data_IF_944287555686
#
_entry.id   IF_944287555686
#
_cell.length_a   1.000
_cell.length_b   1.000
_cell.length_c   1.000
_cell.angle_alpha   90.00
_cell.angle_beta   90.00
_cell.angle_gamma   90.00
#
_symmetry.space_group_name_H-M   'P 1'
#
loop_
_entity.id
_entity.type
_entity.pdbx_description
1 polymer ?
#
# COMPACT_ATOMS: atom_id res chain seq x y z
N UNK A 1 27.76 -18.18 52.98
CA UNK A 1 27.03 -17.30 52.76
C UNK A 1 26.00 -17.84 51.59
N UNK A 2 24.74 -17.70 51.42
CA UNK A 2 23.92 -17.27 50.31
C UNK A 2 23.74 -16.19 49.33
N UNK A 3 23.56 -16.53 47.95
CA UNK A 3 23.55 -15.66 47.39
C UNK A 3 21.99 -14.97 46.83
N UNK A 4 22.31 -13.53 46.70
CA UNK A 4 20.45 -12.78 46.34
C UNK A 4 20.43 -14.12 45.35
N UNK A 5 20.49 -14.25 44.24
CA UNK A 5 19.51 -15.36 43.38
C UNK A 5 19.20 -16.53 44.12
N UNK A 6 19.69 -17.20 45.22
CA UNK A 6 19.63 -18.11 45.87
C UNK A 6 18.26 -18.02 46.88
N UNK A 7 18.90 -16.83 47.94
CA UNK A 7 17.67 -16.31 48.48
C UNK A 7 16.32 -16.23 47.74
N UNK A 8 16.43 -15.39 46.60
CA UNK A 8 14.64 -15.53 46.02
C UNK A 8 14.65 -16.28 45.49
N UNK A 9 15.00 -17.45 45.11
CA UNK A 9 14.30 -18.61 44.24
C UNK A 9 14.10 -19.31 45.87
N UNK A 10 14.59 -19.66 46.69
CA UNK A 10 13.63 -20.43 48.00
C UNK A 10 12.52 -19.59 48.47
N UNK A 11 12.57 -17.94 48.64
CA UNK A 11 11.78 -17.47 49.03
C UNK A 11 10.72 -17.08 47.80
N UNK A 12 10.49 -18.02 46.79
CA UNK A 12 9.94 -17.40 45.47
C UNK A 12 9.55 -16.31 44.81
N UNK A 13 10.71 -15.16 45.25
CA UNK A 13 10.26 -13.65 45.49
C UNK A 13 11.26 -13.37 43.29
N UNK A 14 10.27 -12.48 43.11
CA UNK A 14 10.76 -11.89 41.87
C UNK A 14 12.02 -11.02 41.66
N UNK A 15 13.07 -10.90 40.13
CA UNK A 15 13.73 -9.95 40.10
C UNK A 15 13.21 -8.77 40.03
N UNK A 16 13.01 -7.93 40.79
CA UNK A 16 12.43 -6.26 40.70
C UNK A 16 12.87 -5.78 39.16
N UNK A 17 12.09 -5.49 38.04
CA UNK A 17 12.40 -5.07 36.66
C UNK A 17 11.48 -3.76 36.44
N UNK A 18 12.11 -2.73 36.20
CA UNK A 18 11.76 -1.46 36.11
C UNK A 18 11.43 -1.13 34.29
N UNK A 19 10.17 -1.62 34.02
CA UNK A 19 9.50 -1.31 32.63
C UNK A 19 10.29 -0.38 31.71
N UNK A 20 10.47 0.77 32.57
CA UNK A 20 11.15 1.81 31.65
C UNK A 20 13.17 1.86 31.56
N UNK A 21 13.18 1.34 32.50
CA UNK A 21 14.79 0.81 32.16
C UNK A 21 15.12 0.20 30.73
N UNK A 22 14.05 -1.06 30.52
CA UNK A 22 14.12 -1.73 29.23
C UNK A 22 14.70 -0.97 28.46
N UNK A 23 15.76 -1.27 28.05
CA UNK A 23 16.15 -0.55 26.10
C UNK A 23 14.89 -0.83 25.56
N UNK A 24 14.56 0.11 24.40
CA UNK A 24 13.57 -0.63 23.17
C UNK A 24 14.02 0.39 22.29
N UNK A 25 13.74 0.40 20.92
CA UNK A 25 14.29 0.52 19.88
C UNK A 25 13.77 2.02 19.99
N UNK A 26 14.48 2.78 19.32
CA UNK A 26 13.64 4.35 19.49
C UNK A 26 13.30 5.00 17.60
N UNK A 27 12.16 4.55 17.28
CA UNK A 27 11.69 5.09 15.80
C UNK A 27 11.96 6.69 16.09
N UNK A 28 12.66 7.11 15.57
CA UNK A 28 12.51 8.97 15.40
C UNK A 28 11.43 9.20 14.53
N UNK A 29 10.48 9.75 14.36
CA UNK A 29 9.78 10.74 13.16
C UNK A 29 11.15 11.86 12.73
N UNK A 30 10.90 11.96 11.72
CA UNK A 30 11.60 13.07 10.79
C UNK A 30 10.93 14.74 11.32
N UNK A 31 12.30 15.66 12.13
CA UNK A 31 11.52 16.83 12.22
C UNK A 31 11.68 17.56 11.27
N UNK A 32 10.36 18.01 11.01
CA UNK A 32 10.41 19.15 10.02
C UNK A 32 9.97 20.57 10.84
N UNK A 33 10.93 21.77 10.25
CA UNK A 33 10.93 22.87 11.20
C UNK A 33 10.23 23.83 10.46
N UNK A 34 9.32 25.01 11.06
CA UNK A 34 8.64 25.61 10.64
C UNK A 34 9.77 26.80 9.52
N UNK A 35 8.84 27.12 8.28
CA UNK A 35 9.28 28.27 7.28
C UNK A 35 9.78 29.33 8.35
N UNK A 36 10.69 29.97 7.60
CA UNK A 36 11.02 31.42 8.08
C UNK A 36 9.73 32.63 8.25
N UNK A 37 9.51 33.66 8.88
CA UNK A 37 8.50 34.58 8.26
C UNK A 37 9.05 36.11 9.20
N UNK A 38 9.00 36.55 8.05
CA UNK A 38 9.27 37.86 7.95
C UNK A 38 8.43 38.33 8.69
N UNK A 39 8.73 39.45 9.34
CA UNK A 39 7.63 40.41 9.68
C UNK A 39 7.22 41.45 8.92
N UNK A 40 6.00 41.40 8.33
CA UNK A 40 5.41 43.34 7.87
C UNK A 40 6.33 43.99 7.59
N UNK A 41 6.85 44.30 9.10
CA UNK A 41 7.15 45.87 9.23
C UNK A 41 8.71 46.20 8.08
N UNK A 42 8.88 44.73 8.76
CA UNK A 42 11.06 44.52 7.97
C UNK A 42 10.19 44.58 6.55
N UNK A 43 9.45 43.59 6.22
CA UNK A 43 9.52 43.20 4.43
C UNK A 43 9.29 44.36 3.95
N UNK A 44 8.37 45.69 4.26
CA UNK A 44 8.18 46.77 3.35
C UNK A 44 9.28 47.62 3.54
N UNK A 45 10.10 47.32 4.48
CA UNK A 45 11.83 48.36 4.41
C UNK A 45 12.96 47.56 3.51
N UNK A 46 12.89 46.30 3.35
CA UNK A 46 13.46 45.66 2.11
C UNK A 46 13.76 46.30 0.68
N UNK A 47 15.13 46.38 0.49
CA UNK A 47 15.32 46.96 -0.82
C UNK A 47 14.63 46.13 -2.42
N UNK A 48 14.08 46.46 -2.98
CA UNK A 48 13.43 45.87 -4.13
C UNK A 48 14.34 44.21 -4.18
N UNK A 49 15.53 43.79 -4.23
CA UNK A 49 16.12 43.23 -4.72
C UNK A 49 15.89 41.74 -3.68
N UNK A 50 16.19 42.06 -2.58
CA UNK A 50 16.10 41.14 -1.71
C UNK A 50 14.41 40.99 -1.06
N UNK A 51 13.41 41.75 -1.18
CA UNK A 51 11.96 41.20 -0.37
C UNK A 51 11.21 40.56 -1.19
N UNK A 52 11.02 39.59 -0.83
CA UNK A 52 10.08 38.38 -1.02
C UNK A 52 9.00 38.95 -1.64
N UNK A 53 8.93 38.04 -3.60
CA UNK A 53 7.39 37.30 -3.75
C UNK A 53 6.67 36.56 -3.67
N UNK A 54 6.22 36.54 -2.61
CA UNK A 54 5.37 35.97 -2.19
C UNK A 54 3.86 36.35 -2.99
N UNK A 55 3.19 35.48 -3.60
CA UNK A 55 1.75 35.75 -4.13
C UNK A 55 0.70 35.45 -3.25
N UNK A 56 -0.10 36.28 -2.74
CA UNK A 56 -1.27 35.84 -2.18
C UNK A 56 -1.68 34.48 -3.26
N UNK A 57 -2.47 33.67 -2.48
CA UNK A 57 -3.74 32.75 -3.08
C UNK A 57 -4.99 33.39 -3.29
N UNK A 58 -5.11 33.64 -5.06
CA UNK A 58 -6.02 34.39 -5.28
C UNK A 58 -7.60 33.26 -5.42
N UNK A 59 -8.40 33.60 -5.39
CA UNK A 59 -9.80 32.94 -5.59
C UNK A 59 -9.56 32.25 -6.90
N UNK A 60 -10.09 31.20 -7.25
CA UNK A 60 -10.71 30.89 -8.42
C UNK A 60 -11.31 31.28 -9.16
N UNK A 61 -11.21 31.84 -10.56
CA UNK A 61 -11.59 32.60 -11.31
C UNK A 61 -12.63 31.43 -12.01
N UNK A 62 -14.07 31.99 -12.77
CA UNK A 62 -15.26 31.27 -13.39
C UNK A 62 -14.18 30.20 -14.18
N UNK A 63 -13.34 30.73 -14.80
CA UNK A 63 -12.30 29.75 -16.24
C UNK A 63 -11.62 28.54 -15.16
N UNK A 64 -11.23 29.10 -14.22
CA UNK A 64 -10.88 27.36 -13.79
C UNK A 64 -11.89 26.63 -12.98
N UNK A 65 -12.89 27.55 -12.14
CA UNK A 65 -14.09 26.35 -12.16
C UNK A 65 -14.83 25.91 -13.69
N UNK A 66 -14.68 26.40 -14.42
CA UNK A 66 -15.38 25.47 -15.79
C UNK A 66 -14.56 24.51 -16.49
N UNK A 67 -13.03 24.65 -16.23
CA UNK A 67 -12.34 24.18 -16.11
C UNK A 67 -12.02 22.69 -15.65
N UNK A 68 -11.76 22.76 -14.15
CA UNK A 68 -12.24 21.63 -13.51
C UNK A 68 -13.41 20.91 -13.17
N UNK A 69 -14.47 21.51 -13.95
CA UNK A 69 -16.31 20.59 -14.35
C UNK A 69 -15.35 19.89 -15.32
N UNK A 70 -15.12 20.70 -16.04
CA UNK A 70 -14.78 19.54 -17.45
C UNK A 70 -13.75 18.84 -17.54
N UNK A 71 -13.06 18.54 -16.77
CA UNK A 71 -11.59 17.69 -16.56
C UNK A 71 -12.65 16.41 -15.94
N UNK A 72 -13.70 16.57 -14.77
CA UNK A 72 -14.23 16.22 -13.45
C UNK A 72 -14.95 15.20 -14.49
N UNK A 73 -16.07 15.81 -15.90
CA UNK A 73 -16.68 14.99 -16.85
C UNK A 73 -15.68 13.76 -17.50
N UNK A 74 -14.95 14.52 -17.69
CA UNK A 74 -13.85 13.64 -18.85
C UNK A 74 -13.12 12.54 -17.91
N UNK A 75 -12.84 12.74 -16.67
CA UNK A 75 -12.31 11.36 -15.82
C UNK A 75 -13.61 10.51 -15.62
N UNK A 76 -14.81 11.01 -15.36
CA UNK A 76 -15.94 9.71 -14.42
C UNK A 76 -16.17 9.25 -16.04
N UNK A 77 -16.55 9.85 -17.09
CA UNK A 77 -16.26 9.37 -18.78
C UNK A 77 -15.25 7.67 -18.58
N UNK A 78 -13.94 8.42 -18.42
CA UNK A 78 -13.05 7.79 -18.42
C UNK A 78 -12.95 6.03 -17.61
N UNK A 79 -12.87 6.42 -16.24
CA UNK A 79 -13.84 5.39 -15.15
C UNK A 79 -14.73 4.79 -15.70
N UNK A 80 -15.86 4.85 -15.88
CA UNK A 80 -16.78 3.92 -16.87
C UNK A 80 -16.10 3.42 -17.67
N UNK A 81 -15.62 3.75 -18.55
CA UNK A 81 -14.86 2.83 -19.66
C UNK A 81 -14.08 1.94 -19.71
N UNK A 82 -13.19 2.19 -18.55
CA UNK A 82 -11.96 1.12 -18.22
C UNK A 82 -12.85 -0.07 -17.23
N UNK A 83 -13.88 0.23 -16.03
CA UNK A 83 -14.51 -1.09 -15.63
C UNK A 83 -14.97 -1.66 -16.67
N UNK A 84 -15.72 -1.25 -17.95
CA UNK A 84 -16.71 -2.14 -19.00
C UNK A 84 -15.47 -2.65 -19.44
N UNK A 85 -14.23 -2.21 -20.00
CA UNK A 85 -13.40 -3.02 -20.71
C UNK A 85 -12.50 -4.22 -19.68
N UNK A 86 -12.65 -3.39 -17.70
CA UNK A 86 -11.74 -4.75 -17.06
C UNK A 86 -12.91 -6.02 -17.11
N UNK A 87 -14.57 -5.60 -16.73
CA UNK A 87 -15.38 -6.86 -17.33
C UNK A 87 -15.56 -7.84 -18.32
N UNK A 88 -15.09 -6.87 -19.43
CA UNK A 88 -14.68 -7.62 -20.21
C UNK A 88 -13.64 -8.74 -20.60
N UNK A 89 -13.00 -8.42 -20.28
CA UNK A 89 -11.54 -8.94 -20.01
C UNK A 89 -11.24 -9.95 -18.92
N UNK A 90 -12.21 -9.76 -17.62
CA UNK A 90 -12.78 -11.30 -16.84
C UNK A 90 -13.40 -12.22 -17.42
N UNK A 91 -14.47 -11.60 -18.10
CA UNK A 91 -15.18 -12.54 -18.93
C UNK A 91 -14.88 -13.57 -20.03
N UNK A 92 -13.82 -12.88 -20.95
CA UNK A 92 -13.17 -13.70 -22.25
C UNK A 92 -12.24 -14.25 -21.29
N UNK A 93 -11.29 -13.56 -19.91
CA UNK A 93 -10.56 -14.89 -19.31
C UNK A 93 -11.14 -15.95 -18.35
N UNK A 94 -12.65 -15.51 -17.91
CA UNK A 94 -13.33 -16.87 -17.57
C UNK A 94 -13.47 -18.05 -18.54
N UNK A 95 -13.79 -17.63 -19.77
CA UNK A 95 -14.37 -18.80 -20.78
C UNK A 95 -13.01 -19.02 -21.26
N UNK A 96 -11.65 -18.09 -21.30
CA UNK A 96 -10.68 -19.45 -22.16
C UNK A 96 -10.68 -20.41 -20.72
N UNK A 97 -10.48 -19.81 -19.37
CA UNK A 97 -10.13 -20.63 -18.81
C UNK A 97 -11.14 -21.93 -18.18
N UNK A 98 -12.00 -21.88 -18.42
CA UNK A 98 -12.37 -23.27 -18.49
C UNK A 98 -12.65 -23.72 -19.81
N UNK A 99 -12.03 -23.14 -20.73
CA UNK A 99 -11.77 -24.35 -22.20
C UNK A 99 -10.74 -25.04 -21.79
N UNK A 100 -9.54 -24.21 -21.21
CA UNK A 100 -8.00 -25.08 -20.89
C UNK A 100 -8.48 -25.94 -19.69
N UNK A 101 -9.34 -25.59 -18.32
CA UNK A 101 -9.86 -26.68 -17.50
C UNK A 101 -10.22 -27.94 -18.15
N UNK A 102 -11.04 -27.32 -18.90
CA UNK A 102 -11.73 -28.83 -20.00
C UNK A 102 -10.77 -29.78 -21.17
N UNK A 103 -10.18 -29.29 -21.36
CA UNK A 103 -8.86 -29.18 -22.11
C UNK A 103 -8.09 -29.88 -21.61
N UNK A 104 -7.57 -29.83 -20.00
CA UNK A 104 -6.94 -30.10 -18.98
C UNK A 104 -7.32 -31.68 -18.38
N UNK A 105 -8.51 -31.68 -18.58
CA UNK A 105 -9.46 -32.99 -18.00
C UNK A 105 -9.39 -34.06 -18.91
N UNK A 106 -9.78 -33.48 -19.86
CA UNK A 106 -10.03 -34.21 -21.08
C UNK A 106 -8.77 -35.20 -21.25
N UNK A 107 -7.23 -34.63 -21.43
CA UNK A 107 -6.04 -34.61 -21.21
C UNK A 107 -5.77 -35.85 -20.11
N UNK A 108 -6.68 -35.52 -18.76
CA UNK A 108 -6.31 -36.91 -17.50
C UNK A 108 -7.07 -37.62 -17.98
N UNK A 109 -7.89 -37.50 -18.43
CA UNK A 109 -8.85 -38.69 -18.72
C UNK A 109 -8.48 -39.37 -19.77
N UNK A 110 -7.21 -39.21 -21.15
CA UNK A 110 -7.18 -40.28 -21.74
C UNK A 110 -5.56 -40.73 -21.35
N UNK A 111 -5.22 -40.12 -20.56
CA UNK A 111 -3.76 -40.70 -19.87
C UNK A 111 -3.95 -41.74 -18.92
N UNK A 112 -5.14 -41.47 -17.89
CA UNK A 112 -5.43 -42.73 -17.56
C UNK A 112 -6.19 -43.87 -18.13
N UNK A 113 -6.50 -43.39 -18.89
CA UNK A 113 -7.36 -44.71 -19.74
C UNK A 113 -5.77 -45.41 -20.44
N UNK A 114 -5.16 -44.92 -21.13
CA UNK A 114 -3.36 -45.52 -21.58
C UNK A 114 -3.04 -46.23 -20.53
N UNK A 115 -2.66 -45.43 -19.37
CA UNK A 115 -2.34 -46.17 -18.06
C UNK A 115 -2.94 -47.73 -17.86
N UNK A 116 -4.33 -47.56 -17.32
CA UNK A 116 -5.16 -48.53 -17.36
C UNK A 116 -5.14 -50.01 -18.51
N UNK A 117 -4.62 -49.33 -19.54
CA UNK A 117 -4.64 -50.55 -20.90
C UNK A 117 -2.78 -50.97 -21.04
N UNK A 118 -2.05 -50.09 -20.48
CA UNK A 118 -0.69 -50.68 -20.12
C UNK A 118 -0.48 -51.81 -18.89
N UNK A 119 -1.43 -51.15 -17.77
CA UNK A 119 -1.36 -51.90 -16.62
C UNK A 119 -2.46 -53.42 -17.15
N UNK A 120 -2.87 -53.52 -17.55
CA UNK A 120 -3.94 -54.90 -18.01
C UNK A 120 -3.02 -55.71 -19.20
N UNK A 121 -2.27 -55.24 -19.95
CA UNK A 121 -1.44 -55.81 -20.67
C UNK A 121 0.45 -56.39 -19.86
N UNK A 122 0.15 -55.56 -19.11
CA UNK A 122 1.31 -56.27 -17.99
C UNK A 122 1.13 -57.37 -17.31
N UNK A 123 -0.03 -57.39 -17.26
CA UNK A 123 -0.85 -58.63 -16.32
C UNK A 123 -1.35 -59.71 -16.58
N UNK A 124 -2.06 -59.75 -18.01
CA UNK A 124 -1.96 -61.05 -18.95
C UNK A 124 -1.06 -61.34 -19.81
#
# INVERSE_FOLDING_TARGET
>A
MRTTAELRRAHNIPIPHNKDSVYKPIERKVRKFNPIEIPAKLQHLLPFKSKPKDRPKHKNTLVENRLRLLKHEKAKKKKMQDEKKKKAYEAEKAKTEQLTKKRQRDERRVRYRSEDKQKKRARG
#
